data_IF_062499722678
#
_entry.id   IF_062499722678
#
_cell.length_a   1.000
_cell.length_b   1.000
_cell.length_c   1.000
_cell.angle_alpha   90.00
_cell.angle_beta   90.00
_cell.angle_gamma   90.00
#
_symmetry.space_group_name_H-M   'P 1'
#
loop_
_entity.id
_entity.type
_entity.pdbx_description
1 polymer ?
#
# COMPACT_ATOMS: atom_id res chain seq x y z
N UNK A 1 13.75 0.23 -17.95
CA UNK A 1 13.22 -1.01 -17.87
C UNK A 1 13.06 -1.76 -18.66
N UNK A 2 12.76 -3.49 -19.00
CA UNK A 2 12.02 -4.23 -20.35
C UNK A 2 10.34 -4.57 -19.94
N UNK A 3 9.74 -4.69 -21.19
CA UNK A 3 8.36 -4.86 -20.95
C UNK A 3 8.40 -6.26 -20.30
N UNK A 4 9.12 -7.00 -20.58
CA UNK A 4 9.05 -8.58 -19.73
C UNK A 4 8.87 -8.37 -18.24
N UNK A 5 9.89 -7.28 -17.74
CA UNK A 5 10.80 -7.70 -16.54
C UNK A 5 9.11 -6.45 -15.50
N UNK A 6 8.72 -5.44 -16.74
CA UNK A 6 7.67 -4.53 -15.38
C UNK A 6 6.50 -5.70 -15.57
N UNK A 7 5.82 -6.56 -16.65
CA UNK A 7 4.66 -7.27 -16.67
C UNK A 7 4.81 -8.42 -15.35
N UNK A 8 6.21 -8.91 -15.31
CA UNK A 8 6.46 -9.82 -14.48
C UNK A 8 6.39 -9.04 -12.94
N UNK A 9 6.57 -8.11 -12.55
CA UNK A 9 6.29 -7.68 -11.31
C UNK A 9 5.28 -7.26 -11.03
N UNK A 10 4.56 -6.78 -12.14
CA UNK A 10 2.82 -6.39 -12.00
C UNK A 10 2.13 -7.91 -11.49
N UNK A 11 2.33 -8.83 -12.15
CA UNK A 11 2.30 -9.88 -12.09
C UNK A 11 2.31 -10.43 -10.76
N UNK A 12 3.41 -10.30 -9.97
CA UNK A 12 3.54 -10.66 -9.08
C UNK A 12 2.81 -10.13 -7.64
N UNK A 13 2.96 -8.68 -7.63
CA UNK A 13 1.72 -8.00 -7.20
C UNK A 13 0.43 -8.36 -7.44
N UNK A 14 -0.16 -8.53 -8.49
CA UNK A 14 -1.09 -8.46 -8.87
C UNK A 14 -1.81 -10.43 -8.09
N UNK A 15 -0.79 -11.28 -7.96
CA UNK A 15 -0.62 -12.29 -7.53
C UNK A 15 -1.07 -11.94 -6.01
N UNK A 16 0.49 -11.38 -5.58
CA UNK A 16 -0.05 -11.29 -3.77
C UNK A 16 -1.03 -10.34 -3.46
N UNK A 17 -1.94 -9.67 -4.03
CA UNK A 17 -2.67 -9.07 -3.87
C UNK A 17 -4.19 -10.28 -3.79
N UNK A 18 -4.12 -11.08 -4.55
CA UNK A 18 -5.23 -11.56 -4.82
C UNK A 18 -5.37 -12.99 -3.37
N UNK A 19 -3.54 -13.19 -3.43
CA UNK A 19 -3.85 -14.17 -1.96
C UNK A 19 -4.14 -13.39 -0.98
N UNK A 20 -3.74 -12.16 -0.49
CA UNK A 20 -3.96 -11.31 0.26
C UNK A 20 -5.52 -11.03 0.69
N UNK A 21 -6.59 -10.77 -0.42
CA UNK A 21 -7.40 -10.66 -0.80
C UNK A 21 -8.61 -12.22 0.05
N UNK A 22 -7.95 -13.17 -0.36
CA UNK A 22 -8.77 -14.95 -0.66
C UNK A 22 -8.14 -14.85 1.13
N UNK A 23 -7.09 -14.71 1.66
CA UNK A 23 -6.90 -14.95 2.86
C UNK A 23 -7.50 -13.83 4.07
N UNK A 24 -8.37 -12.92 2.91
CA UNK A 24 -9.10 -11.79 4.06
C UNK A 24 -10.44 -12.49 4.24
N UNK A 25 -10.63 -12.83 2.89
CA UNK A 25 -12.15 -13.89 3.08
C UNK A 25 -11.78 -14.95 3.78
N UNK A 26 -11.07 -16.02 4.00
CA UNK A 26 -10.86 -17.01 4.90
C UNK A 26 -11.11 -16.54 6.43
N UNK A 27 -10.87 -15.63 6.72
CA UNK A 27 -10.63 -15.13 8.31
C UNK A 27 -11.35 -14.27 8.73
N UNK A 28 -12.31 -13.85 7.78
CA UNK A 28 -13.67 -13.38 8.51
C UNK A 28 -14.33 -13.99 9.07
N UNK A 29 -14.09 -13.59 10.80
CA UNK A 29 -15.09 -13.93 11.97
C UNK A 29 -16.52 -13.59 12.12
N UNK A 30 -17.46 -14.61 11.75
CA UNK A 30 -18.46 -14.98 12.14
C UNK A 30 -19.71 -14.01 10.98
N UNK A 31 -20.42 -13.54 11.41
CA UNK A 31 -21.26 -12.39 10.39
C UNK A 31 -20.97 -10.94 10.48
N UNK A 32 -19.86 -10.56 10.56
CA UNK A 32 -19.06 -9.29 10.65
C UNK A 32 -18.59 -9.50 9.53
N UNK A 33 -18.71 -9.05 8.59
CA UNK A 33 -18.08 -8.94 6.60
C UNK A 33 -16.63 -8.41 6.97
N UNK A 34 -15.91 -8.65 8.13
CA UNK A 34 -15.21 -7.72 8.56
C UNK A 34 -13.66 -8.73 8.94
N UNK A 35 -12.69 -8.87 7.48
CA UNK A 35 -11.74 -9.56 7.37
C UNK A 35 -10.88 -9.37 8.73
N UNK A 36 -10.31 -10.12 8.89
CA UNK A 36 -9.70 -10.08 10.36
C UNK A 36 -7.88 -10.48 9.71
N UNK A 37 -7.47 -10.56 8.70
CA UNK A 37 -6.48 -10.05 7.99
C UNK A 37 -5.74 -9.71 6.87
N UNK A 38 -4.77 -9.19 6.94
CA UNK A 38 -4.39 -8.01 6.13
C UNK A 38 -4.66 -7.35 4.96
N UNK A 39 -5.42 -5.56 5.09
CA UNK A 39 -5.99 -5.14 4.43
C UNK A 39 -5.19 -4.79 3.02
N UNK A 40 -6.09 -5.60 2.17
CA UNK A 40 -5.43 -5.67 0.92
C UNK A 40 -5.10 -4.20 0.13
N UNK A 41 -5.54 -3.46 0.16
CA UNK A 41 -5.35 -1.80 0.80
C UNK A 41 -3.75 -1.47 0.57
N UNK A 42 -3.05 -2.48 1.93
CA UNK A 42 -1.89 -2.40 2.15
C UNK A 42 -0.75 -2.88 1.44
N UNK A 43 -1.26 -4.51 0.81
CA UNK A 43 -0.37 -4.93 -0.39
C UNK A 43 -0.36 -3.92 -1.99
N UNK A 44 -1.69 -3.12 -1.97
CA UNK A 44 -1.32 -2.20 -3.31
C UNK A 44 -0.56 -0.99 -3.00
N UNK A 45 -0.88 -0.47 -1.65
CA UNK A 45 0.49 0.62 -1.62
C UNK A 45 1.26 0.10 -1.42
N UNK A 46 2.18 -0.95 -0.74
CA UNK A 46 3.55 -1.18 -1.16
C UNK A 46 3.92 -1.68 -2.59
N UNK A 47 2.68 -2.28 -3.55
CA UNK A 47 2.52 -2.27 -5.00
C UNK A 47 3.29 -0.88 -5.29
N UNK A 48 2.83 0.02 -5.41
CA UNK A 48 2.62 1.52 -5.80
C UNK A 48 3.87 2.49 -5.06
N UNK A 49 4.42 2.11 -4.13
CA UNK A 49 5.19 2.57 -3.40
C UNK A 49 6.35 1.87 -4.01
N UNK A 50 6.40 0.66 -4.40
CA UNK A 50 7.63 0.01 -4.86
C UNK A 50 7.71 0.69 -6.26
N UNK A 51 6.75 0.71 -6.80
CA UNK A 51 6.76 1.11 -8.17
C UNK A 51 7.05 2.68 -8.90
N UNK A 52 6.96 3.51 -7.61
CA UNK A 52 6.92 5.12 -7.78
C UNK A 52 8.51 5.42 -8.56
N UNK A 53 9.76 4.71 -7.95
CA UNK A 53 10.58 5.43 -8.85
C UNK A 53 10.87 5.24 -10.30
N UNK A 54 9.39 4.53 -11.09
CA UNK A 54 9.80 4.17 -12.31
C UNK A 54 9.11 4.89 -12.94
N UNK A 55 7.77 5.97 -12.81
CA UNK A 55 7.02 7.03 -13.61
C UNK A 55 5.73 6.62 -14.23
N UNK A 56 5.61 5.17 -13.97
CA UNK A 56 4.80 4.72 -14.75
C UNK A 56 3.17 4.37 -13.42
N UNK A 57 3.24 5.16 -12.78
CA UNK A 57 2.44 4.74 -11.58
C UNK A 57 0.77 4.94 -12.00
N UNK A 58 0.48 5.68 -13.11
CA UNK A 58 -0.89 5.74 -13.61
C UNK A 58 -1.46 3.91 -13.66
N UNK A 59 -0.43 3.29 -14.57
CA UNK A 59 -0.63 2.20 -15.16
C UNK A 59 -0.45 1.05 -14.26
N UNK A 60 0.11 1.52 -13.32
CA UNK A 60 0.08 0.44 -11.87
C UNK A 60 -1.26 0.66 -11.10
N UNK A 61 -2.09 2.02 -10.83
CA UNK A 61 -3.12 2.20 -10.64
C UNK A 61 -3.86 1.98 -11.28
N UNK A 62 -4.18 1.90 -12.59
CA UNK A 62 -5.23 0.92 -13.13
C UNK A 62 -4.66 -0.43 -12.93
N UNK A 63 -4.03 -1.23 -13.45
CA UNK A 63 -3.69 -2.41 -13.24
C UNK A 63 -4.37 -3.01 -11.38
N UNK A 64 -4.08 -2.30 -10.10
CA UNK A 64 -4.34 -2.09 -9.24
C UNK A 64 -6.23 -2.09 -8.91
N UNK A 65 -7.07 -1.14 -9.81
CA UNK A 65 -8.35 -1.01 -9.90
C UNK A 65 -8.56 -2.51 -10.43
N UNK A 66 -8.11 -2.51 -11.68
CA UNK A 66 -8.72 -3.53 -12.24
C UNK A 66 -8.45 -4.87 -11.68
N UNK A 67 -7.27 -5.04 -11.10
CA UNK A 67 -7.64 -6.34 -10.08
C UNK A 67 -8.47 -6.48 -9.08
N UNK A 68 -8.54 -5.28 -7.74
CA UNK A 68 -9.57 -4.86 -7.40
C UNK A 68 -11.24 -5.08 -7.67
N UNK A 69 -11.28 -4.44 -8.50
CA UNK A 69 -12.65 -5.16 -9.69
C UNK A 69 -13.13 -6.17 -9.79
N UNK A 70 -11.98 -6.67 -10.46
CA UNK A 70 -11.65 -8.48 -10.64
C UNK A 70 -12.37 -9.46 -9.47
N UNK A 71 -11.85 -9.24 -8.75
CA UNK A 71 -12.25 -9.83 -7.13
C UNK A 71 -13.92 -9.61 -7.30
N UNK A 72 -14.31 -8.58 -7.04
CA UNK A 72 -15.53 -8.08 -6.18
C UNK A 72 -16.69 -8.51 -7.82
N UNK A 73 -16.42 -8.22 -8.93
CA UNK A 73 -17.13 -8.98 -10.36
C UNK A 73 -18.21 -9.64 -10.42
N UNK A 74 -16.93 -11.04 -9.54
CA UNK A 74 -17.40 -12.48 -9.48
C UNK A 74 -18.54 -12.93 -8.20
N UNK A 75 -18.73 -12.22 -8.05
CA UNK A 75 -20.16 -12.18 -6.70
C UNK A 75 -21.02 -11.29 -7.08
N UNK A 76 -20.64 -9.46 -7.72
CA UNK A 76 -21.37 -8.52 -7.98
C UNK A 76 -21.26 -7.93 -9.02
N UNK A 77 -22.30 -7.18 -9.64
CA UNK A 77 -22.65 -6.48 -11.07
C UNK A 77 -21.50 -5.46 -11.33
N UNK A 78 -21.05 -5.29 -12.59
CA UNK A 78 -19.58 -4.62 -13.02
C UNK A 78 -19.31 -3.24 -12.21
N UNK A 79 -20.46 -2.40 -11.96
CA UNK A 79 -20.30 -1.20 -11.57
C UNK A 79 -20.69 -1.25 -9.75
N UNK A 80 -21.39 -2.36 -9.33
CA UNK A 80 -20.71 -2.74 -7.90
C UNK A 80 -19.42 -2.92 -7.57
N UNK A 81 -18.55 -3.45 -8.69
CA UNK A 81 -17.54 -4.26 -8.40
C UNK A 81 -16.31 -3.04 -8.40
N UNK A 82 -16.50 -1.73 -9.66
CA UNK A 82 -15.95 -0.71 -9.99
C UNK A 82 -16.02 0.30 -8.16
N UNK A 83 -17.04 0.12 -7.95
CA UNK A 83 -17.63 0.96 -6.60
C UNK A 83 -16.36 0.30 -5.61
N UNK A 84 -16.49 -0.53 -5.59
CA UNK A 84 -15.71 -1.41 -3.97
C UNK A 84 -13.99 -1.87 -4.81
N UNK A 85 -14.03 -1.19 -5.51
CA UNK A 85 -12.25 -1.26 -5.94
C UNK A 85 -11.91 0.09 -5.14
N UNK A 86 -12.80 1.45 -5.23
CA UNK A 86 -12.76 2.51 -4.84
C UNK A 86 -11.89 2.79 -3.38
N UNK A 87 -12.49 1.97 -2.55
CA UNK A 87 -11.98 1.94 -1.00
C UNK A 87 -10.82 1.45 -0.94
N UNK A 88 -9.93 0.34 -2.05
CA UNK A 88 -8.63 -0.28 -2.29
C UNK A 88 -8.06 1.00 -2.77
N UNK A 89 -8.02 1.14 -3.72
CA UNK A 89 -7.17 2.00 -4.41
C UNK A 89 -6.87 3.45 -3.85
N UNK A 90 -7.80 3.75 -3.44
CA UNK A 90 -7.77 5.65 -2.97
C UNK A 90 -6.71 5.51 -1.94
N UNK A 91 -6.88 4.77 -0.81
CA UNK A 91 -5.83 4.89 0.61
C UNK A 91 -4.38 4.70 -0.42
N UNK A 92 -4.72 3.49 -0.56
CA UNK A 92 -3.04 3.05 -1.55
C UNK A 92 -2.09 3.99 -2.12
N UNK A 93 -3.09 4.82 -3.16
CA UNK A 93 -2.78 6.19 -3.82
C UNK A 93 -2.33 7.14 -2.79
N UNK A 94 -2.87 7.33 -2.18
CA UNK A 94 -2.71 8.61 -0.71
C UNK A 94 -1.38 8.10 -0.18
N UNK A 95 -1.46 6.77 0.30
CA UNK A 95 0.10 6.29 0.88
C UNK A 95 0.94 7.30 -0.11
N UNK A 96 1.05 6.50 -0.79
CA UNK A 96 1.98 6.74 -2.05
C UNK A 96 2.45 8.35 -2.35
N UNK A 97 1.16 9.06 -1.93
CA UNK A 97 1.15 10.62 -2.41
C UNK A 97 1.88 11.27 -1.16
N UNK A 98 1.41 11.29 0.15
CA UNK A 98 1.85 11.34 1.42
C UNK A 98 2.86 11.13 1.68
N UNK A 99 3.74 9.68 1.00
CA UNK A 99 4.66 9.54 1.16
C UNK A 99 5.83 10.09 0.87
N UNK A 100 5.26 10.58 -0.55
CA UNK A 100 6.40 11.00 -1.37
C UNK A 100 6.40 12.44 -0.79
N UNK A 101 5.31 13.56 -0.14
CA UNK A 101 5.33 14.56 0.04
C UNK A 101 6.00 14.89 1.53
N UNK A 102 5.74 13.95 2.65
CA UNK A 102 6.05 13.70 4.09
C UNK A 102 7.30 13.31 4.26
N UNK A 103 7.54 11.90 3.98
CA UNK A 103 9.06 11.74 4.63
C UNK A 103 9.86 12.52 4.38
N UNK A 104 10.60 12.76 5.53
CA UNK A 104 11.30 13.39 5.93
C UNK A 104 13.13 13.28 5.27
N UNK A 105 14.18 13.91 4.75
CA UNK A 105 15.25 13.77 4.19
C UNK A 105 15.83 12.64 4.95
N UNK A 106 16.83 11.38 4.05
CA UNK A 106 17.92 11.04 4.89
C UNK A 106 18.76 11.72 5.73
N UNK A 107 18.47 10.67 7.20
CA UNK A 107 19.07 11.48 8.49
C UNK A 107 17.91 12.10 9.48
N UNK A 108 16.92 12.33 8.71
CA UNK A 108 16.04 12.45 10.20
C UNK A 108 15.66 11.52 11.35
N UNK A 109 15.44 12.33 12.26
CA UNK A 109 15.62 11.07 13.82
C UNK A 109 13.92 10.71 13.73
N UNK A 110 14.71 9.08 14.14
CA UNK A 110 13.47 8.06 14.21
C UNK A 110 12.16 8.85 14.42
N UNK A 111 12.14 9.60 15.85
CA UNK A 111 10.87 10.04 16.17
C UNK A 111 10.16 11.01 14.83
N UNK A 112 11.03 11.58 14.49
CA UNK A 112 10.37 12.27 13.11
C UNK A 112 9.69 11.33 11.49
N UNK A 113 10.38 10.28 12.16
CA UNK A 113 9.70 9.70 10.58
C UNK A 113 8.43 8.96 10.96
N UNK A 114 8.69 8.20 12.34
CA UNK A 114 7.44 7.41 13.21
C UNK A 114 6.14 8.75 12.84
N UNK A 115 6.74 10.05 13.77
CA UNK A 115 5.16 10.72 13.52
C UNK A 115 4.49 10.73 12.06
N UNK A 116 5.16 11.12 11.10
CA UNK A 116 5.31 10.92 9.80
C UNK A 116 4.18 9.92 9.08
N UNK A 117 4.77 8.73 9.47
CA UNK A 117 4.29 7.37 9.33
C UNK A 117 3.31 6.93 9.60
N UNK A 118 3.30 7.53 11.12
CA UNK A 118 1.79 7.25 11.81
C UNK A 118 0.53 7.92 11.01
N UNK A 119 1.17 9.92 10.86
CA UNK A 119 0.25 10.62 10.14
C UNK A 119 -0.42 10.15 8.85
N UNK A 120 0.21 9.57 7.61
CA UNK A 120 0.37 8.64 6.53
C UNK A 120 -0.48 7.75 7.14
N UNK A 121 -0.59 6.99 7.86
CA UNK A 121 -1.37 5.58 8.39
C UNK A 121 -2.72 5.43 8.51
N UNK A 122 -2.88 6.62 9.48
CA UNK A 122 -4.22 7.19 9.85
C UNK A 122 -4.80 7.90 9.16
N UNK A 123 -4.01 9.11 8.30
CA UNK A 123 -5.14 9.54 6.91
C UNK A 123 -5.39 8.57 5.87
N UNK A 124 -4.92 7.25 5.43
CA UNK A 124 -5.28 6.51 4.75
C UNK A 124 -6.10 5.63 5.36
N UNK A 125 -6.13 5.08 6.21
CA UNK A 125 -6.75 4.22 6.89
C UNK A 125 -8.69 5.31 7.67
N UNK A 126 -8.54 6.44 7.59
CA UNK A 126 -9.61 7.08 7.52
C UNK A 126 -10.25 7.47 6.17
N UNK A 127 -9.57 7.36 5.36
CA UNK A 127 -10.06 7.89 3.84
C UNK A 127 -10.69 6.24 3.56
N UNK A 128 -10.29 5.14 3.70
CA UNK A 128 -10.62 4.46 3.26
C UNK A 128 -12.33 3.67 3.98
N UNK A 129 -12.35 4.01 5.35
CA UNK A 129 -13.21 3.86 6.47
C UNK A 129 -14.43 4.91 5.84
N UNK A 130 -13.89 6.28 5.92
CA UNK A 130 -15.23 6.79 5.01
C UNK A 130 -15.39 6.00 3.44
N UNK A 131 -15.27 6.10 2.73
CA UNK A 131 -15.52 5.08 1.34
C UNK A 131 -16.00 4.19 1.61
N UNK A 132 -15.51 3.43 2.38
CA UNK A 132 -16.42 1.82 3.27
C UNK A 132 -17.61 2.29 3.21
N UNK A 133 -17.45 3.66 3.49
CA UNK A 133 -19.04 3.50 4.62
C UNK A 133 -19.46 4.47 4.13
N UNK A 134 -19.57 4.89 2.84
CA UNK A 134 -20.17 5.73 1.78
C UNK A 134 -20.67 4.41 0.85
N UNK A 135 -20.21 3.35 0.17
CA UNK A 135 -20.58 1.96 -0.40
C UNK A 135 -21.34 1.36 0.26
N UNK A 136 -21.04 1.17 1.57
CA UNK A 136 -22.00 0.31 2.60
C UNK A 136 -23.50 0.94 2.50
N UNK A 137 -24.46 1.16 2.00
CA UNK A 137 -25.60 1.61 2.12
C UNK A 137 -26.25 0.82 3.41
N UNK A 138 -25.79 -0.61 3.73
CA UNK A 138 -26.73 -1.31 4.83
C UNK A 138 -26.79 -1.20 6.24
N UNK A 139 -25.75 -0.73 6.67
CA UNK A 139 -25.99 -0.32 8.16
C UNK A 139 -24.79 0.13 8.98
N UNK A 140 -23.64 0.84 7.94
CA UNK A 140 -22.37 1.05 8.69
C UNK A 140 -22.46 1.65 10.28
N UNK A 141 -22.30 1.43 10.62
CA UNK A 141 -21.47 1.62 12.18
C UNK A 141 -20.53 2.36 12.60
N UNK A 142 -20.36 3.05 13.82
CA UNK A 142 -19.30 3.88 14.23
C UNK A 142 -18.24 3.04 15.00
N UNK A 143 -18.81 2.07 15.68
CA UNK A 143 -17.74 0.98 16.26
C UNK A 143 -17.26 0.62 14.79
N UNK A 144 -17.95 0.06 14.06
CA UNK A 144 -16.90 -0.82 13.21
C UNK A 144 -16.33 0.02 11.93
N UNK A 145 -16.54 1.58 11.82
CA UNK A 145 -15.89 2.26 11.59
C UNK A 145 -14.60 2.68 12.17
N UNK A 146 -14.80 2.65 13.59
CA UNK A 146 -13.37 2.63 14.90
C UNK A 146 -12.81 1.54 14.32
N UNK A 147 -13.17 0.56 14.39
CA UNK A 147 -12.67 -1.02 14.51
C UNK A 147 -11.91 -1.36 12.92
N UNK A 148 -12.41 -0.70 11.41
CA UNK A 148 -11.58 -0.37 10.40
C UNK A 148 -10.36 0.42 10.25
N UNK A 149 -10.72 1.80 11.40
CA UNK A 149 -9.79 2.91 10.87
C UNK A 149 -8.62 2.23 12.16
N UNK A 150 -8.80 1.72 13.08
CA UNK A 150 -7.31 0.90 13.75
C UNK A 150 -6.25 -0.10 13.10
N UNK A 151 -7.34 -1.03 12.44
CA UNK A 151 -7.14 -2.31 11.91
C UNK A 151 -6.04 -1.42 10.78
N UNK A 152 -6.58 -0.85 10.15
CA UNK A 152 -5.79 -0.50 9.01
C UNK A 152 -4.79 0.37 9.42
N UNK A 153 -4.60 1.21 10.12
CA UNK A 153 -4.07 2.73 10.58
C UNK A 153 -2.53 1.46 10.87
N UNK A 154 -3.08 0.25 11.71
CA UNK A 154 -1.75 -0.46 12.48
C UNK A 154 -1.30 -1.56 11.15
N UNK A 155 -1.86 -1.89 10.13
CA UNK A 155 -1.60 -2.41 9.42
C UNK A 155 -0.54 -1.84 8.17
N UNK A 156 -0.83 -0.97 7.50
CA UNK A 156 -0.10 0.23 6.98
C UNK A 156 0.93 0.86 7.49
N UNK A 157 0.98 1.28 8.94
CA UNK A 157 2.15 1.74 9.26
C UNK A 157 2.89 0.83 9.55
N UNK A 158 2.48 -0.88 9.92
CA UNK A 158 3.35 -2.05 10.27
C UNK A 158 4.19 -2.10 8.99
N UNK A 159 3.40 -2.33 7.80
CA UNK A 159 3.81 -2.29 6.12
C UNK A 159 4.62 -0.75 6.03
N UNK A 160 5.01 0.00 5.95
CA UNK A 160 5.47 1.50 5.95
C UNK A 160 6.64 1.05 6.81
N UNK A 161 6.96 0.67 8.18
CA UNK A 161 8.00 1.14 9.00
C UNK A 161 8.94 -1.06 8.41
N UNK A 162 8.37 -1.40 7.71
CA UNK A 162 9.06 -2.54 7.00
C UNK A 162 9.79 -2.05 5.83
N UNK A 163 9.04 -1.77 5.46
CA UNK A 163 9.79 -0.79 3.88
C UNK A 163 10.64 0.32 4.43
N UNK A 164 10.80 0.55 5.28
CA UNK A 164 11.40 1.84 6.00
C UNK A 164 12.91 1.23 6.28
N UNK A 165 12.61 0.21 6.97
CA UNK A 165 13.73 -0.93 7.40
C UNK A 165 14.84 -1.47 6.25
N UNK A 166 14.07 -1.71 5.63
CA UNK A 166 14.51 -3.10 4.13
C UNK A 166 15.11 -1.46 3.49
N UNK A 167 14.92 -0.39 3.77
CA UNK A 167 15.73 0.75 2.10
C UNK A 167 16.55 1.43 3.26
N UNK A 168 16.26 1.18 4.69
CA UNK A 168 17.61 2.35 5.57
C UNK A 168 18.62 1.40 5.58
N UNK A 169 18.68 -0.64 5.11
CA UNK A 169 19.49 -0.87 5.15
C UNK A 169 21.06 -0.62 4.38
N UNK A 170 22.39 -0.13 5.02
CA UNK A 170 23.23 0.49 4.17
C UNK A 170 23.44 -0.24 2.73
N UNK A 171 23.35 0.54 1.83
CA UNK A 171 24.23 -0.51 0.51
C UNK A 171 25.63 -0.01 1.30
N UNK A 172 26.02 -1.75 1.67
CA UNK A 172 27.23 -1.81 2.09
C UNK A 172 28.33 -1.50 1.42
N UNK A 173 29.17 -0.37 2.33
CA UNK A 173 30.52 0.68 1.48
C UNK A 173 30.59 0.09 0.62
N UNK A 174 30.35 0.23 -0.60
CA UNK A 174 31.11 -0.48 -1.62
C UNK A 174 32.61 -0.43 -1.31
N UNK A 175 33.65 -1.32 -1.56
CA UNK A 175 35.26 -1.07 -0.74
C UNK A 175 35.65 0.04 -1.81
N UNK A 176 35.58 1.09 -0.79
CA UNK A 176 36.35 2.47 -0.95
C UNK A 176 37.34 2.02 -1.98
N UNK A 177 37.07 2.59 -2.96
CA UNK A 177 38.22 2.20 -3.92
C UNK A 177 39.56 3.55 -3.78
N UNK A 178 39.90 3.14 -2.57
CA UNK A 178 41.01 4.15 -1.67
C UNK A 178 42.29 3.65 -2.67
N UNK A 179 42.62 4.02 -3.79
CA UNK A 179 43.95 3.56 -4.74
C UNK A 179 44.32 4.40 -5.49
N UNK A 180 44.94 5.74 -5.64
CA UNK A 180 46.10 5.75 -6.82
C UNK A 180 45.50 6.19 -7.65
N UNK A 181 46.27 7.40 -8.41
CA UNK A 181 47.59 8.18 -8.47
C UNK A 181 47.62 10.02 -8.57
N UNK A 182 48.44 10.30 -7.52
CA UNK A 182 48.24 11.74 -7.98
C UNK A 182 49.73 11.50 -8.88
N UNK A 183 49.61 12.15 -10.22
CA UNK A 183 50.47 12.48 -10.81
C UNK A 183 50.97 13.86 -11.08
N UNK A 184 52.07 14.07 -10.19
CA UNK A 184 52.70 15.17 -9.99
C UNK A 184 53.02 15.65 -11.70
N UNK A 185 53.02 16.64 -12.39
CA UNK A 185 53.82 17.09 -13.63
C UNK A 185 53.99 19.07 -12.90
#
# INVERSE_FOLDING_TARGET
MSLARYAIRTASFAALYLVATLLGHLTEVGRTEVALFWPAAVVGAVWLLAQAPYRMLRFDVIALGTVAASVAVTSHGILAALAMAVPQVVPAVLIVFLAQRWLPPAGAGTGAVLVRLTGIAAAAAAAGAVLHGVIDLGGFTAPEAGYLVLRDTVSVLLALLGLHFLRAKPQGKGPTRRGHLTVVR
#
